data_IF_860340707760
#
_entry.id   IF_860340707760
#
_cell.length_a   1.000
_cell.length_b   1.000
_cell.length_c   1.000
_cell.angle_alpha   90.00
_cell.angle_beta   90.00
_cell.angle_gamma   90.00
#
_symmetry.space_group_name_H-M   'P 1'
#
loop_
_entity.id
_entity.type
_entity.pdbx_description
1 polymer ?
#
# COMPACT_ATOMS: atom_id res chain seq x y z
N UNK A 1 22.39 -34.89 8.58
CA UNK A 1 21.88 -34.60 9.61
C UNK A 1 20.45 -33.71 9.67
N UNK A 2 19.42 -34.09 10.59
CA UNK A 2 18.58 -33.23 10.41
C UNK A 2 18.49 -32.52 12.17
N UNK A 3 18.34 -30.88 11.55
CA UNK A 3 18.10 -30.06 13.02
C UNK A 3 16.95 -29.68 13.13
N UNK A 4 16.95 -29.85 14.28
CA UNK A 4 15.36 -30.15 15.27
C UNK A 4 15.45 -28.07 15.44
N UNK A 5 14.26 -27.19 15.49
CA UNK A 5 13.69 -26.17 15.49
C UNK A 5 12.69 -26.31 16.20
N UNK A 6 12.62 -25.64 17.48
CA UNK A 6 11.04 -25.53 18.64
C UNK A 6 10.81 -24.51 17.88
N UNK A 7 9.29 -24.52 17.42
CA UNK A 7 8.05 -23.60 16.94
C UNK A 7 7.77 -22.95 17.91
N UNK A 8 7.50 -21.35 18.16
CA UNK A 8 6.42 -20.85 19.26
C UNK A 8 5.18 -21.08 18.37
N UNK A 9 3.92 -21.50 18.63
CA UNK A 9 2.63 -21.24 17.76
C UNK A 9 2.74 -22.48 16.48
N UNK A 10 3.07 -23.36 16.94
CA UNK A 10 3.47 -24.53 16.11
C UNK A 10 1.92 -24.56 14.83
N UNK A 11 0.91 -24.86 15.35
CA UNK A 11 -0.42 -25.26 14.89
C UNK A 11 -0.74 -24.41 13.86
N UNK A 12 -0.59 -23.22 14.50
CA UNK A 12 -1.16 -22.13 13.33
C UNK A 12 -0.06 -22.10 12.17
N UNK A 13 1.00 -22.44 12.85
CA UNK A 13 2.16 -21.88 11.44
C UNK A 13 2.28 -23.44 10.65
N UNK A 14 2.07 -24.66 11.23
CA UNK A 14 2.08 -25.74 10.37
C UNK A 14 0.65 -25.33 9.18
N UNK A 15 -0.60 -24.98 9.66
CA UNK A 15 -1.60 -24.40 8.80
C UNK A 15 -1.06 -23.95 7.60
N UNK A 16 -0.55 -22.66 7.86
CA UNK A 16 0.07 -21.50 6.74
C UNK A 16 1.18 -22.31 6.17
N UNK A 17 1.96 -23.23 6.74
CA UNK A 17 2.97 -23.93 5.36
C UNK A 17 2.26 -24.67 4.76
N UNK A 18 1.27 -25.82 5.19
CA UNK A 18 0.62 -27.01 4.32
C UNK A 18 -0.33 -25.57 2.93
N UNK A 19 -1.15 -24.13 3.18
CA UNK A 19 -0.96 -23.76 2.60
C UNK A 19 -0.26 -23.19 1.79
N UNK A 20 1.12 -23.43 1.53
CA UNK A 20 2.09 -22.86 0.91
C UNK A 20 2.68 -21.50 0.99
N UNK A 21 2.15 -20.85 1.96
CA UNK A 21 2.60 -19.67 2.51
C UNK A 21 3.99 -19.88 3.04
N UNK A 22 5.04 -18.89 3.15
CA UNK A 22 5.95 -18.69 3.23
C UNK A 22 6.19 -17.58 5.01
N UNK A 23 6.51 -17.91 6.24
CA UNK A 23 6.63 -17.53 7.38
C UNK A 23 8.08 -16.60 8.07
N UNK A 24 7.65 -15.09 7.84
CA UNK A 24 9.00 -14.63 8.42
C UNK A 24 9.24 -14.47 10.15
N UNK A 25 10.07 -14.80 10.78
CA UNK A 25 10.63 -14.92 11.77
C UNK A 25 11.71 -14.94 12.54
N UNK A 26 12.30 -15.01 14.00
CA UNK A 26 12.99 -14.62 14.47
C UNK A 26 13.37 -16.19 14.93
N UNK A 27 15.32 -16.59 14.43
CA UNK A 27 15.13 -17.79 15.26
C UNK A 27 16.46 -17.19 16.60
N UNK A 28 16.35 -17.72 17.67
CA UNK A 28 16.92 -17.67 18.85
C UNK A 28 17.28 -19.08 19.51
N UNK A 29 18.18 -18.86 20.66
CA UNK A 29 18.29 -19.54 21.89
C UNK A 29 17.87 -19.37 22.85
N UNK A 30 16.33 -20.11 23.27
CA UNK A 30 15.48 -19.98 24.57
C UNK A 30 16.67 -20.08 25.56
N UNK A 31 16.51 -18.86 26.28
CA UNK A 31 17.56 -18.83 27.42
C UNK A 31 16.94 -20.00 28.93
N UNK A 32 16.07 -20.24 28.63
CA UNK A 32 15.05 -21.05 29.70
C UNK A 32 15.40 -22.26 29.61
N UNK A 33 15.26 -22.65 28.48
CA UNK A 33 15.27 -24.84 27.80
C UNK A 33 16.55 -24.72 27.30
N UNK A 34 17.62 -23.75 26.98
CA UNK A 34 19.03 -23.94 26.08
C UNK A 34 18.91 -24.22 23.79
N UNK A 35 16.94 -24.41 24.27
CA UNK A 35 16.89 -24.77 22.43
C UNK A 35 16.99 -24.04 21.36
N UNK A 36 16.96 -23.86 20.12
CA UNK A 36 17.54 -23.52 19.09
C UNK A 36 15.77 -23.10 18.73
N UNK A 37 15.10 -21.97 19.10
CA UNK A 37 13.95 -21.80 19.20
C UNK A 37 13.28 -20.63 17.72
N UNK A 38 12.51 -20.64 17.19
CA UNK A 38 11.42 -19.94 16.08
C UNK A 38 10.53 -19.24 16.26
N UNK A 39 10.42 -17.76 16.47
CA UNK A 39 9.14 -17.08 16.86
C UNK A 39 8.84 -16.09 15.31
N UNK A 40 7.24 -16.71 15.10
CA UNK A 40 7.27 -15.80 13.81
C UNK A 40 6.54 -14.34 14.18
N UNK A 41 7.03 -13.61 13.19
CA UNK A 41 6.63 -12.38 13.26
C UNK A 41 5.21 -12.29 13.47
N UNK A 42 4.20 -11.61 14.16
CA UNK A 42 2.49 -11.28 14.00
C UNK A 42 2.80 -10.23 13.37
N UNK A 43 3.16 -9.84 12.62
CA UNK A 43 2.45 -8.26 11.35
C UNK A 43 1.14 -8.95 11.28
N UNK A 44 0.12 -7.59 12.08
CA UNK A 44 -0.86 -7.56 11.63
C UNK A 44 -0.76 -6.97 10.52
N UNK A 45 -1.61 -7.51 9.06
CA UNK A 45 -1.70 -6.85 7.84
C UNK A 45 -2.37 -5.36 7.96
N UNK A 46 -1.22 -4.36 7.69
CA UNK A 46 -1.52 -3.46 7.54
C UNK A 46 -3.09 -3.27 6.89
N UNK A 47 -3.95 -3.30 7.03
CA UNK A 47 -5.29 -2.53 5.98
C UNK A 47 -4.84 -1.47 5.70
N UNK A 48 -4.58 -0.81 4.75
CA UNK A 48 -4.40 0.55 4.11
C UNK A 48 -5.90 0.69 3.16
N UNK A 49 -6.37 1.95 4.06
CA UNK A 49 -7.55 2.07 2.91
C UNK A 49 -7.35 2.58 1.34
N UNK A 50 -8.17 1.99 0.74
CA UNK A 50 -7.12 2.48 -0.65
C UNK A 50 -7.93 3.76 -1.01
N UNK A 51 -7.01 4.60 -1.54
CA UNK A 51 -7.61 5.91 -1.92
C UNK A 51 -9.12 5.92 -2.89
N UNK A 52 -9.94 7.01 -2.88
CA UNK A 52 -10.97 6.58 -3.41
C UNK A 52 -10.87 7.24 -4.25
N UNK A 53 -11.57 7.61 -5.72
CA UNK A 53 -11.46 7.99 -7.26
C UNK A 53 -12.11 9.29 -6.88
N UNK A 54 -11.66 10.31 -6.81
CA UNK A 54 -12.60 11.81 -6.70
C UNK A 54 -13.38 12.05 -8.37
N UNK A 55 -12.17 12.05 -9.49
CA UNK A 55 -12.11 12.24 -11.23
C UNK A 55 -10.94 11.85 -11.90
N UNK A 56 -11.41 11.11 -12.81
CA UNK A 56 -10.87 10.77 -14.05
C UNK A 56 -10.12 12.01 -15.03
N UNK A 57 -9.10 12.57 -15.15
CA UNK A 57 -8.77 13.64 -15.34
C UNK A 57 -8.33 13.39 -17.07
N UNK A 58 -7.79 13.95 -18.25
CA UNK A 58 -7.47 14.02 -19.45
C UNK A 58 -6.08 12.85 -19.00
N UNK A 59 -5.35 13.12 -19.10
CA UNK A 59 -4.05 12.73 -18.47
C UNK A 59 -3.46 12.45 -16.87
N UNK A 60 -4.47 12.32 -16.19
CA UNK A 60 -4.50 11.80 -14.53
C UNK A 60 -5.74 11.47 -13.86
N UNK A 61 -5.05 11.26 -12.74
CA UNK A 61 -6.44 11.36 -11.96
C UNK A 61 -6.76 12.47 -10.59
N UNK A 62 -7.90 12.64 -10.07
CA UNK A 62 -7.77 12.94 -8.61
C UNK A 62 -8.20 12.02 -7.53
N UNK A 63 -7.34 11.64 -6.57
CA UNK A 63 -7.93 10.50 -5.45
C UNK A 63 -8.53 11.28 -4.39
N UNK A 64 -9.00 10.80 -3.43
CA UNK A 64 -8.77 11.36 -1.82
C UNK A 64 -8.29 9.89 -0.88
N UNK A 65 -7.07 10.23 -0.32
CA UNK A 65 -7.50 9.39 1.35
C UNK A 65 -8.33 9.80 2.29
N UNK A 66 -8.37 9.08 3.47
CA UNK A 66 -9.07 9.86 4.56
C UNK A 66 -8.34 11.41 5.31
N UNK A 67 -6.78 11.50 4.79
CA UNK A 67 -6.22 12.46 5.19
C UNK A 67 -5.91 13.20 4.34
N UNK A 68 -5.41 13.13 2.95
CA UNK A 68 -5.10 14.20 1.92
C UNK A 68 -5.80 13.49 0.31
N UNK A 69 -6.45 15.28 -0.31
CA UNK A 69 -6.37 14.96 -1.46
C UNK A 69 -5.20 14.28 -2.09
N UNK A 70 -4.85 14.21 -3.47
CA UNK A 70 -3.85 13.68 -4.16
C UNK A 70 -4.29 13.77 -5.71
N UNK A 71 -3.45 14.73 -6.70
CA UNK A 71 -3.43 14.75 -8.14
C UNK A 71 -2.56 13.91 -8.43
N UNK A 72 -2.30 13.20 -9.19
CA UNK A 72 -1.76 12.41 -10.30
C UNK A 72 -1.56 13.13 -11.63
N UNK A 73 -0.52 13.49 -12.29
CA UNK A 73 -0.31 14.28 -14.08
C UNK A 73 0.19 13.18 -14.66
N UNK A 74 0.65 12.31 -15.90
CA UNK A 74 1.50 11.90 -16.66
C UNK A 74 1.02 12.27 -18.00
N UNK A 75 2.31 12.91 -18.46
CA UNK A 75 2.32 13.43 -19.91
C UNK A 75 3.37 13.14 -20.65
N UNK A 76 3.00 12.59 -22.02
CA UNK A 76 4.23 11.63 -22.72
C UNK A 76 5.12 13.06 -23.09
N UNK A 77 6.09 12.09 -23.50
CA UNK A 77 7.59 12.41 -24.00
C UNK A 77 8.19 13.09 -25.55
N UNK A 78 7.25 12.22 -26.03
CA UNK A 78 7.35 13.10 -27.25
C UNK A 78 6.42 14.03 -28.08
N UNK A 79 6.04 14.35 -26.77
CA UNK A 79 5.47 16.03 -27.20
C UNK A 79 6.77 17.21 -26.22
N UNK A 80 6.63 18.27 -27.18
CA UNK A 80 7.14 19.77 -26.40
C UNK A 80 7.12 19.68 -25.01
N UNK A 81 8.52 20.51 -24.44
CA UNK A 81 8.13 20.88 -22.92
C UNK A 81 7.13 21.85 -23.01
N UNK A 82 7.10 22.86 -23.76
CA UNK A 82 5.75 23.89 -23.46
C UNK A 82 4.55 22.86 -23.50
N UNK A 83 4.53 22.18 -24.52
CA UNK A 83 3.30 21.72 -24.65
C UNK A 83 2.76 20.78 -23.34
N UNK A 84 4.09 20.15 -22.85
CA UNK A 84 3.76 19.31 -21.70
C UNK A 84 3.42 20.35 -20.14
N UNK A 85 3.75 21.53 -20.54
CA UNK A 85 3.90 22.87 -19.49
C UNK A 85 2.40 23.03 -19.21
N UNK A 86 1.96 22.83 -21.09
CA UNK A 86 0.41 23.51 -20.91
C UNK A 86 -0.42 23.01 -20.50
N UNK A 87 -0.16 21.57 -20.92
CA UNK A 87 -1.30 20.14 -19.92
C UNK A 87 -1.35 20.03 -18.40
N UNK A 88 0.17 20.49 -17.90
CA UNK A 88 -0.19 20.60 -16.80
C UNK A 88 -1.04 21.36 -15.85
N UNK A 89 -1.18 22.44 -16.64
CA UNK A 89 -1.57 23.86 -16.13
C UNK A 89 -3.38 23.43 -16.13
N UNK A 90 -3.61 22.97 -17.43
CA UNK A 90 -4.91 22.64 -17.94
C UNK A 90 -5.10 21.84 -17.00
N UNK A 91 -4.72 20.34 -16.81
CA UNK A 91 -4.75 19.32 -15.57
C UNK A 91 -5.01 20.04 -14.09
N UNK A 92 -4.35 21.08 -13.90
CA UNK A 92 -4.86 21.88 -12.63
C UNK A 92 -5.71 22.45 -12.44
N UNK A 93 -5.94 23.11 -13.44
CA UNK A 93 -7.62 23.60 -13.08
C UNK A 93 -8.41 23.20 -13.25
N UNK A 94 -8.67 21.54 -14.02
CA UNK A 94 -9.54 20.59 -13.93
C UNK A 94 -9.99 19.81 -12.39
N UNK A 95 -8.32 19.60 -11.92
CA UNK A 95 -8.50 18.89 -10.59
C UNK A 95 -8.99 19.87 -9.35
N UNK A 96 -8.60 20.79 -9.33
CA UNK A 96 -9.19 22.30 -8.57
C UNK A 96 -10.85 22.21 -8.64
N UNK A 97 -11.19 22.05 -10.43
CA UNK A 97 -12.86 22.23 -10.19
C UNK A 97 -13.51 20.82 -10.00
N UNK A 98 -12.55 19.72 -10.13
CA UNK A 98 -13.13 18.43 -9.40
C UNK A 98 -12.79 18.56 -7.72
N UNK A 99 -12.17 19.29 -7.02
CA UNK A 99 -12.59 18.83 -5.99
C UNK A 99 -13.25 20.03 -5.30
N UNK A 100 -13.89 20.80 -6.13
CA UNK A 100 -14.87 22.39 -5.57
C UNK A 100 -16.19 21.47 -5.79
N UNK A 101 -16.47 20.45 -6.92
CA UNK A 101 -17.63 20.00 -7.00
C UNK A 101 -17.84 18.83 -6.30
N UNK A 102 -16.37 18.24 -5.82
CA UNK A 102 -16.62 16.91 -4.97
C UNK A 102 -16.99 17.84 -3.40
N UNK A 103 -16.51 18.47 -3.05
CA UNK A 103 -17.00 19.39 -2.01
C UNK A 103 -18.18 19.88 -1.81
N UNK A 104 -19.03 20.34 -2.99
CA UNK A 104 -20.72 20.32 -2.67
C UNK A 104 -21.34 19.53 -2.87
N UNK A 105 -20.84 18.19 -3.24
CA UNK A 105 -21.44 16.97 -3.58
C UNK A 105 -21.27 16.46 -2.09
N UNK A 106 -19.92 16.17 -1.19
CA UNK A 106 -20.50 15.60 -0.53
C UNK A 106 -20.12 16.72 1.37
N UNK A 107 -20.37 17.73 0.56
CA UNK A 107 -20.74 18.96 1.89
C UNK A 107 -21.95 19.51 2.26
N UNK A 108 -22.96 18.73 1.52
CA UNK A 108 -24.51 19.03 2.37
C UNK A 108 -24.77 17.67 2.67
#
# INVERSE_FOLDING_TARGET
MKKIVFVLNALELMMRLMEGKRVEGVMFIDKNTGKLTFKAYNRLPKVRHKDVLVKKLPWGWVKASVARKKRFTSVPNDITLEEQLAIMDQENELAKRALIEDYIIEGV
#
